data_IF_353162070189
#
_entry.id   IF_353162070189
#
_cell.length_a   1.000
_cell.length_b   1.000
_cell.length_c   1.000
_cell.angle_alpha   90.00
_cell.angle_beta   90.00
_cell.angle_gamma   90.00
#
_symmetry.space_group_name_H-M   'P 1'
#
loop_
_entity.id
_entity.type
_entity.pdbx_description
1 polymer ?
#
# COMPACT_ATOMS: atom_id res chain seq x y z
N UNK A 1 12.22 9.36 22.82
CA UNK A 1 11.13 8.22 22.52
C UNK A 1 12.48 7.95 21.03
N UNK A 2 12.33 6.54 21.10
CA UNK A 2 13.45 5.80 19.99
C UNK A 2 12.05 5.50 18.84
N UNK A 3 12.45 6.19 17.82
CA UNK A 3 11.51 6.28 16.49
C UNK A 3 11.29 5.00 16.13
N UNK A 4 10.24 4.15 15.45
CA UNK A 4 10.49 3.14 14.58
C UNK A 4 11.09 3.89 13.37
N UNK A 5 11.89 2.82 12.83
CA UNK A 5 12.50 2.74 11.39
C UNK A 5 11.50 3.40 9.99
N UNK A 6 10.21 3.23 10.06
CA UNK A 6 9.02 3.47 9.47
C UNK A 6 8.89 4.83 9.48
N UNK A 7 8.86 5.53 11.04
CA UNK A 7 8.23 6.95 11.67
C UNK A 7 9.43 7.85 11.14
N UNK A 8 10.58 7.17 11.36
CA UNK A 8 12.17 7.72 10.95
C UNK A 8 11.76 8.43 9.22
N UNK A 9 12.10 7.03 8.45
CA UNK A 9 11.46 7.30 6.89
C UNK A 9 10.47 7.98 6.61
N UNK A 10 9.32 8.31 7.17
CA UNK A 10 8.53 8.88 7.05
C UNK A 10 9.19 10.50 7.22
N UNK A 11 9.34 10.70 8.80
CA UNK A 11 9.50 12.07 8.84
C UNK A 11 11.15 12.75 8.12
N UNK A 12 11.90 11.87 7.79
CA UNK A 12 13.37 12.06 6.66
C UNK A 12 12.61 12.41 5.43
N UNK A 13 11.49 11.57 4.65
CA UNK A 13 11.01 11.98 3.55
C UNK A 13 10.34 12.96 3.29
N UNK A 14 9.41 13.02 4.48
CA UNK A 14 8.69 14.66 4.69
C UNK A 14 9.61 15.74 4.48
N UNK A 15 10.98 15.93 5.14
CA UNK A 15 11.18 17.11 5.30
C UNK A 15 12.18 16.84 3.78
N UNK A 16 12.52 16.22 2.85
CA UNK A 16 12.82 16.04 1.62
C UNK A 16 11.32 16.92 0.97
N UNK A 17 10.27 16.16 0.90
CA UNK A 17 9.16 17.16 0.11
C UNK A 17 9.26 18.38 0.47
N UNK A 18 8.79 18.72 1.45
CA UNK A 18 9.09 20.27 2.19
C UNK A 18 9.82 21.07 1.99
N UNK A 19 11.05 20.70 1.46
CA UNK A 19 12.82 21.46 1.54
C UNK A 19 13.16 21.98 2.75
N UNK A 20 13.22 20.95 4.11
CA UNK A 20 13.19 21.34 4.89
C UNK A 20 14.58 20.90 5.64
N UNK A 21 14.80 21.51 6.55
CA UNK A 21 16.17 21.08 7.73
C UNK A 21 16.17 19.15 8.22
N UNK A 22 16.88 18.70 8.08
CA UNK A 22 16.66 17.38 8.70
C UNK A 22 17.36 17.92 10.41
N UNK A 23 16.40 17.26 10.90
CA UNK A 23 16.07 17.37 12.44
C UNK A 23 17.29 17.20 13.15
N UNK A 24 18.10 16.06 12.32
CA UNK A 24 19.55 15.99 13.02
C UNK A 24 20.70 15.83 11.71
N UNK A 25 22.41 15.81 12.37
CA UNK A 25 23.06 16.69 11.66
C UNK A 25 23.03 15.45 10.50
N UNK A 26 23.60 15.94 9.23
CA UNK A 26 23.71 14.60 7.68
C UNK A 26 24.93 16.05 7.28
N UNK A 27 25.81 14.48 7.02
CA UNK A 27 27.02 14.96 5.95
C UNK A 27 26.61 14.84 4.60
N UNK A 28 27.17 15.89 4.24
CA UNK A 28 27.22 16.04 2.55
C UNK A 28 25.37 16.97 2.26
N UNK A 29 24.87 17.72 3.41
CA UNK A 29 23.72 18.33 3.36
C UNK A 29 23.76 19.27 2.56
N UNK A 30 24.58 20.03 2.37
CA UNK A 30 24.65 21.18 1.26
C UNK A 30 24.78 20.81 -0.25
N UNK A 31 25.35 19.91 -0.36
CA UNK A 31 25.35 19.34 -1.50
C UNK A 31 23.86 18.34 -1.94
N UNK A 32 23.29 17.90 -1.15
CA UNK A 32 22.22 17.20 -0.99
C UNK A 32 21.35 18.38 -1.44
N UNK A 33 21.29 19.61 -0.79
CA UNK A 33 20.30 20.59 -1.64
C UNK A 33 20.31 21.31 -2.86
N UNK A 34 21.67 21.17 -3.34
CA UNK A 34 21.70 21.74 -4.69
C UNK A 34 21.28 20.72 -5.84
N UNK A 35 20.63 19.09 -5.19
CA UNK A 35 20.05 18.57 -6.42
C UNK A 35 18.63 18.93 -5.76
N UNK A 36 17.50 18.57 -7.36
CA UNK A 36 16.01 18.39 -7.23
C UNK A 36 15.63 17.05 -6.81
N UNK A 37 15.15 16.80 -5.36
CA UNK A 37 14.69 15.77 -5.18
C UNK A 37 13.17 15.81 -5.26
N UNK A 38 12.56 15.42 -6.07
CA UNK A 38 11.16 15.76 -7.43
C UNK A 38 10.31 14.55 -6.52
N UNK A 39 11.40 12.99 -6.03
CA UNK A 39 10.43 11.72 -6.38
C UNK A 39 10.16 11.23 -7.60
N UNK A 40 11.37 11.65 -8.83
CA UNK A 40 11.38 10.86 -10.03
C UNK A 40 12.08 10.11 -10.33
N UNK A 41 12.37 9.34 -11.26
CA UNK A 41 13.30 8.07 -11.89
C UNK A 41 14.66 9.55 -12.19
N UNK A 42 14.29 10.27 -12.54
CA UNK A 42 15.51 11.52 -13.30
C UNK A 42 16.24 12.28 -11.60
N UNK A 43 15.65 11.81 -10.70
CA UNK A 43 16.54 12.79 -9.43
C UNK A 43 17.05 11.68 -9.07
N UNK A 44 17.04 9.58 -9.32
CA UNK A 44 18.15 9.60 -9.18
C UNK A 44 19.34 9.30 -9.87
N UNK A 45 19.32 10.02 -11.20
CA UNK A 45 20.45 10.38 -12.17
C UNK A 45 21.49 11.46 -11.19
N UNK A 46 20.83 12.43 -10.63
CA UNK A 46 21.33 13.56 -9.90
C UNK A 46 21.59 12.87 -8.42
N UNK A 47 21.24 11.78 -8.28
CA UNK A 47 21.71 11.13 -6.88
C UNK A 47 23.02 10.85 -7.53
N UNK A 48 23.01 10.16 -8.39
CA UNK A 48 23.94 9.25 -8.75
C UNK A 48 25.65 10.28 -9.27
N UNK A 49 24.76 11.55 -9.70
CA UNK A 49 26.35 12.20 -10.33
C UNK A 49 26.54 12.77 -8.81
N UNK A 50 26.28 12.66 -7.90
CA UNK A 50 26.23 13.61 -6.49
C UNK A 50 27.31 12.30 -5.68
N UNK A 51 26.96 11.25 -5.74
CA UNK A 51 27.63 10.27 -5.05
C UNK A 51 29.04 9.85 -5.94
N UNK A 52 28.90 9.97 -7.14
CA UNK A 52 30.33 9.80 -7.93
C UNK A 52 31.24 11.49 -7.65
N UNK A 53 30.77 12.56 -7.29
CA UNK A 53 31.22 13.60 -7.03
C UNK A 53 31.98 13.39 -5.72
N UNK A 54 30.95 12.73 -4.66
CA UNK A 54 31.59 12.64 -3.19
C UNK A 54 32.88 11.68 -3.30
N UNK A 55 32.72 10.66 -4.16
CA UNK A 55 33.56 9.19 -4.14
C UNK A 55 35.08 10.36 -4.88
N UNK A 56 35.21 10.76 -5.78
CA UNK A 56 36.21 11.40 -6.48
C UNK A 56 37.02 12.21 -6.19
N UNK A 57 36.05 13.58 -5.50
CA UNK A 57 36.45 14.77 -4.49
C UNK A 57 36.59 14.48 -3.04
N UNK A 58 36.28 14.14 -2.35
CA UNK A 58 36.23 14.14 -1.23
C UNK A 58 37.00 12.45 -0.82
N UNK A 59 36.85 11.27 -1.36
CA UNK A 59 37.46 10.10 -0.88
C UNK A 59 36.44 9.76 0.13
N UNK A 60 35.92 9.77 0.56
CA UNK A 60 34.99 9.45 1.75
C UNK A 60 35.59 8.12 2.54
N UNK A 61 35.98 8.00 3.75
CA UNK A 61 36.87 6.60 4.66
C UNK A 61 34.88 5.82 4.75
N UNK A 62 34.74 4.29 4.30
CA UNK A 62 33.88 3.94 4.33
C UNK A 62 33.39 3.92 6.46
N UNK A 63 34.30 3.75 6.95
CA UNK A 63 34.73 3.78 8.38
C UNK A 63 33.97 5.15 9.21
N UNK A 64 34.39 6.26 8.81
CA UNK A 64 33.71 7.62 8.92
C UNK A 64 32.71 7.83 8.83
N UNK A 65 32.32 7.33 7.71
CA UNK A 65 30.10 7.12 6.99
C UNK A 65 29.80 6.58 8.53
N UNK A 66 30.15 5.26 8.66
CA UNK A 66 29.33 4.50 9.59
C UNK A 66 28.88 4.50 10.82
N UNK A 67 30.41 5.26 11.18
CA UNK A 67 30.67 5.33 13.18
C UNK A 67 29.85 6.89 13.40
N UNK A 68 29.72 7.78 12.32
CA UNK A 68 29.28 8.85 12.72
C UNK A 68 27.86 9.64 12.24
N UNK A 69 27.25 9.62 13.27
CA UNK A 69 25.96 9.62 13.41
C UNK A 69 25.55 10.44 11.85
N UNK A 70 26.23 12.00 11.46
CA UNK A 70 25.91 12.39 10.61
C UNK A 70 25.80 11.65 8.71
N UNK A 71 27.28 10.18 9.09
CA UNK A 71 27.43 9.70 7.85
C UNK A 71 26.37 9.22 7.96
N UNK A 72 25.75 8.45 9.12
CA UNK A 72 24.87 7.68 8.78
C UNK A 72 23.64 7.91 8.32
N UNK A 73 23.65 9.11 8.54
CA UNK A 73 21.72 9.98 8.31
C UNK A 73 22.16 10.07 7.29
N UNK A 74 22.75 10.16 6.45
CA UNK A 74 23.54 10.56 5.13
C UNK A 74 22.69 9.49 4.33
N UNK A 75 23.54 8.14 4.73
CA UNK A 75 23.36 6.89 3.69
C UNK A 75 21.73 6.75 3.82
N UNK A 76 21.28 6.73 4.98
CA UNK A 76 20.02 6.41 5.06
C UNK A 76 18.68 7.32 4.74
N UNK A 77 19.24 8.72 4.40
CA UNK A 77 18.25 9.73 3.41
C UNK A 77 17.96 9.15 1.87
N UNK A 78 19.93 8.87 1.19
CA UNK A 78 19.73 8.17 0.06
C UNK A 78 18.75 6.87 -0.05
N UNK A 79 19.09 5.65 0.91
CA UNK A 79 18.53 4.79 0.92
C UNK A 79 16.48 4.77 1.06
N UNK A 80 16.05 6.07 1.56
CA UNK A 80 14.99 5.97 2.03
C UNK A 80 14.05 6.51 1.19
N UNK A 81 15.05 7.57 0.38
CA UNK A 81 14.48 8.39 -0.98
C UNK A 81 14.94 7.81 -2.27
N UNK A 82 15.90 6.28 -2.36
CA UNK A 82 16.06 5.62 -3.67
C UNK A 82 14.74 4.98 -3.00
N UNK A 83 13.91 4.20 -2.42
CA UNK A 83 12.94 3.23 -2.15
C UNK A 83 11.66 3.74 -2.20
N UNK A 84 11.54 5.18 -1.93
CA UNK A 84 10.27 6.11 -2.05
C UNK A 84 9.99 6.48 -3.65
N UNK A 85 11.21 6.37 -4.24
CA UNK A 85 11.31 6.47 -5.58
C UNK A 85 10.45 5.62 -6.73
N UNK A 86 11.36 4.47 -5.97
CA UNK A 86 10.59 3.13 -6.60
C UNK A 86 9.21 2.73 -6.38
N UNK A 87 8.99 3.06 -4.88
CA UNK A 87 7.36 2.73 -4.78
C UNK A 87 6.63 3.74 -5.72
N UNK A 88 6.95 5.11 -5.67
CA UNK A 88 5.75 5.86 -6.24
C UNK A 88 6.05 5.40 -7.79
N UNK A 89 6.65 4.93 -8.28
CA UNK A 89 7.02 4.68 -9.67
C UNK A 89 6.36 2.96 -10.24
N UNK A 90 6.26 2.14 -9.49
CA UNK A 90 6.05 0.75 -9.54
C UNK A 90 4.62 0.67 -8.69
N UNK A 91 3.89 1.85 -8.00
CA UNK A 91 2.98 1.83 -6.86
C UNK A 91 2.78 0.92 -5.88
N UNK A 92 4.03 0.56 -5.73
CA UNK A 92 3.99 -0.76 -4.56
C UNK A 92 4.30 0.11 -3.02
N UNK A 93 4.23 -0.70 -1.80
CA UNK A 93 4.69 0.03 -0.52
C UNK A 93 5.76 -0.60 -0.28
N UNK A 94 6.48 0.29 0.53
CA UNK A 94 7.49 -0.40 0.94
C UNK A 94 7.51 -0.09 2.51
N UNK A 95 7.84 -1.24 3.54
CA UNK A 95 7.72 -0.97 4.87
C UNK A 95 9.12 -1.84 5.17
N UNK A 96 9.49 -0.77 6.23
CA UNK A 96 11.21 -0.92 6.83
C UNK A 96 10.82 -1.64 7.62
N UNK A 97 11.68 -2.56 7.87
CA UNK A 97 12.37 -3.17 9.63
C UNK A 97 13.57 -3.01 9.62
N UNK A 98 13.85 -2.66 11.14
CA UNK A 98 15.03 -3.07 11.80
C UNK A 98 15.99 -4.32 11.81
N UNK A 99 16.99 -4.62 11.57
CA UNK A 99 17.59 -5.75 12.01
C UNK A 99 16.79 -7.07 12.62
N UNK A 100 16.46 -6.40 14.00
CA UNK A 100 15.64 -7.61 14.82
C UNK A 100 14.58 -7.64 14.13
N UNK A 101 13.48 -6.62 14.07
CA UNK A 101 12.00 -6.68 13.02
C UNK A 101 12.06 -8.02 12.09
N UNK A 102 13.22 -7.49 11.31
CA UNK A 102 13.21 -8.67 9.83
C UNK A 102 13.98 -10.14 10.19
N UNK A 103 15.18 -10.43 11.18
CA UNK A 103 15.31 -11.53 11.80
C UNK A 103 13.63 -12.48 12.52
N UNK A 104 13.21 -11.48 12.60
CA UNK A 104 12.19 -12.51 13.47
C UNK A 104 11.20 -12.58 12.43
N UNK A 105 10.79 -12.15 11.07
CA UNK A 105 9.83 -12.46 9.83
C UNK A 105 10.41 -13.19 8.55
N UNK A 106 11.79 -13.28 8.81
CA UNK A 106 12.48 -14.43 7.79
C UNK A 106 12.78 -15.64 7.96
N UNK A 107 12.64 -16.88 7.31
CA UNK A 107 13.30 -18.29 8.11
C UNK A 107 14.77 -17.98 8.09
N UNK A 108 15.21 -18.35 9.42
CA UNK A 108 16.63 -17.91 10.14
C UNK A 108 17.42 -18.89 8.95
N UNK A 109 17.84 -19.19 8.00
CA UNK A 109 18.32 -19.10 7.05
C UNK A 109 18.17 -17.91 5.50
N UNK A 110 17.42 -17.27 6.13
CA UNK A 110 17.26 -16.46 4.71
C UNK A 110 17.57 -15.08 5.45
N UNK A 111 18.30 -14.57 6.93
CA UNK A 111 18.43 -13.63 6.95
C UNK A 111 20.11 -13.29 6.53
N UNK A 112 20.41 -11.86 6.67
CA UNK A 112 22.05 -11.71 5.62
C UNK A 112 22.74 -11.85 7.40
N UNK A 113 23.95 -11.64 7.35
CA UNK A 113 24.82 -11.35 8.21
C UNK A 113 24.40 -9.76 8.66
N UNK A 114 24.87 -9.43 10.17
CA UNK A 114 24.35 -8.62 10.49
C UNK A 114 25.41 -7.52 10.55
N UNK A 115 25.23 -5.98 9.85
CA UNK A 115 25.71 -5.06 9.07
C UNK A 115 25.22 -3.84 9.17
N UNK A 116 25.96 -2.83 8.67
CA UNK A 116 25.02 -1.08 8.78
C UNK A 116 24.54 -0.92 7.80
N UNK A 117 24.80 -2.03 6.34
CA UNK A 117 23.64 -1.83 5.33
C UNK A 117 22.57 -3.01 5.51
N UNK A 118 22.72 -3.73 6.99
CA UNK A 118 21.61 -4.67 7.23
C UNK A 118 20.92 -4.14 8.66
N UNK A 119 21.39 -3.19 9.11
CA UNK A 119 20.66 -2.48 10.30
C UNK A 119 19.11 -1.90 9.65
N UNK A 120 19.06 -1.38 8.43
CA UNK A 120 17.98 -1.43 7.94
C UNK A 120 17.60 -2.04 6.93
N UNK A 121 16.32 -2.60 6.84
CA UNK A 121 15.85 -4.01 5.35
C UNK A 121 14.24 -3.17 4.98
N UNK A 122 14.03 -3.26 3.56
CA UNK A 122 12.60 -3.09 3.37
C UNK A 122 12.00 -4.72 2.48
N UNK A 123 10.83 -3.72 2.67
CA UNK A 123 10.14 -5.53 1.67
C UNK A 123 9.36 -4.31 0.81
N UNK A 124 9.11 -4.62 -0.27
CA UNK A 124 8.94 -3.96 -1.58
C UNK A 124 8.72 -5.06 -2.69
N UNK A 125 7.63 -4.66 -3.33
CA UNK A 125 7.23 -5.73 -4.28
C UNK A 125 7.49 -7.42 -3.77
N UNK A 126 6.86 -7.56 -2.46
CA UNK A 126 6.88 -8.96 -1.47
C UNK A 126 8.12 -9.54 -1.73
N UNK A 127 9.28 -8.99 -2.14
CA UNK A 127 11.09 -9.32 -1.90
C UNK A 127 11.77 -8.28 -1.27
N UNK A 128 13.03 -8.65 -0.75
CA UNK A 128 13.78 -8.23 0.43
C UNK A 128 14.66 -7.42 -0.37
N UNK A 129 14.67 -6.11 -0.07
CA UNK A 129 15.53 -4.84 -0.46
C UNK A 129 16.66 -4.38 0.06
N UNK A 130 17.63 -4.32 -0.23
CA UNK A 130 18.65 -3.58 0.81
C UNK A 130 19.01 -2.24 0.46
N UNK A 131 18.71 -1.70 0.48
CA UNK A 131 18.72 -0.14 -0.52
C UNK A 131 20.60 0.66 -0.21
N UNK A 132 20.67 0.51 1.12
CA UNK A 132 21.50 0.84 1.75
C UNK A 132 23.16 0.14 1.03
N UNK A 133 23.21 -0.88 0.48
CA UNK A 133 24.78 -1.70 -0.33
C UNK A 133 24.05 -0.93 -1.79
N UNK A 134 23.01 -0.90 -2.14
CA UNK A 134 23.28 0.30 -3.67
C UNK A 134 23.48 1.65 -3.60
N UNK A 135 23.48 2.37 -2.45
CA UNK A 135 24.11 3.26 -2.16
C UNK A 135 25.66 3.30 -1.54
N UNK A 136 26.20 2.48 -0.97
CA UNK A 136 27.25 1.59 -0.82
C UNK A 136 28.68 1.30 -1.87
N UNK A 137 27.35 0.62 -2.73
CA UNK A 137 28.58 -0.02 -3.85
C UNK A 137 28.84 1.54 -4.97
N UNK A 138 28.06 2.38 -5.13
CA UNK A 138 28.77 3.57 -5.80
C UNK A 138 29.49 3.79 -4.87
N UNK A 139 29.17 4.31 -3.97
CA UNK A 139 30.45 5.04 -3.07
C UNK A 139 32.20 4.62 -3.01
N UNK A 140 31.50 3.34 -2.71
CA UNK A 140 32.92 2.55 -2.77
C UNK A 140 33.72 1.34 -3.28
N UNK A 141 32.82 0.84 -3.90
CA UNK A 141 32.72 -0.30 -4.67
C UNK A 141 32.92 -0.16 -6.71
N UNK A 142 32.00 0.97 -6.89
CA UNK A 142 31.80 1.18 -8.23
C UNK A 142 32.35 -0.10 -9.32
N UNK A 143 31.68 -1.51 -9.34
CA UNK A 143 31.88 -2.77 -10.38
C UNK A 143 30.92 -1.86 -11.55
N UNK A 144 31.62 -1.46 -12.45
CA UNK A 144 30.85 -0.89 -13.89
C UNK A 144 30.37 0.42 -14.15
N UNK A 145 30.11 1.00 -13.29
CA UNK A 145 29.28 2.50 -13.85
C UNK A 145 28.01 2.15 -13.14
N UNK A 146 27.77 1.44 -12.82
CA UNK A 146 25.87 1.31 -12.16
C UNK A 146 25.71 1.77 -11.22
N UNK A 147 24.79 3.14 -11.37
CA UNK A 147 24.13 3.93 -10.44
C UNK A 147 22.63 3.17 -9.71
N UNK A 148 21.86 4.28 -9.25
CA UNK A 148 20.72 4.13 -8.74
C UNK A 148 19.59 3.75 -9.71
N UNK A 149 20.03 4.32 -10.92
CA UNK A 149 19.23 4.45 -11.97
C UNK A 149 19.07 3.08 -12.69
N UNK A 150 20.25 2.39 -12.60
CA UNK A 150 20.23 1.28 -12.91
C UNK A 150 19.64 -0.04 -11.97
N UNK A 151 20.22 0.17 -10.84
CA UNK A 151 19.01 -0.53 -9.63
C UNK A 151 17.47 -0.34 -9.70
N UNK A 152 16.99 1.05 -10.41
CA UNK A 152 15.79 1.58 -10.44
C UNK A 152 15.02 0.40 -11.73
N UNK A 153 16.21 0.47 -12.82
CA UNK A 153 15.51 -0.86 -14.21
C UNK A 153 15.06 -1.70 -13.65
N UNK A 154 15.75 -2.70 -13.07
CA UNK A 154 16.52 -3.78 -12.22
C UNK A 154 14.88 -3.81 -11.92
N UNK A 155 14.06 -3.27 -10.80
CA UNK A 155 13.14 -3.04 -9.73
C UNK A 155 11.95 -3.12 -10.54
N UNK A 156 12.04 -2.32 -11.88
CA UNK A 156 10.80 -1.85 -12.83
C UNK A 156 10.42 -3.28 -13.39
N UNK A 157 11.62 -3.54 -13.75
CA UNK A 157 11.55 -4.87 -14.93
C UNK A 157 10.83 -6.10 -14.10
N UNK A 158 10.00 -5.99 -12.33
CA UNK A 158 9.62 -7.13 -11.80
C UNK A 158 8.04 -6.55 -12.13
N UNK A 159 7.53 -7.43 -11.61
CA UNK A 159 5.67 -6.60 -11.69
C UNK A 159 5.70 -5.98 -10.49
N UNK A 160 4.39 -5.58 -11.10
CA UNK A 160 4.29 -4.71 -9.72
C UNK A 160 3.49 -5.71 -9.04
N UNK A 161 3.29 -5.21 -7.29
CA UNK A 161 2.91 -5.83 -6.49
C UNK A 161 1.53 -4.90 -6.26
N UNK A 162 0.49 -3.77 -6.92
CA UNK A 162 -0.30 -3.62 -7.24
C UNK A 162 -0.87 -2.75 -8.29
N UNK A 163 -2.25 -2.69 -8.51
CA UNK A 163 -2.77 -2.13 -9.35
C UNK A 163 -4.53 -0.95 -8.91
N UNK A 164 -3.59 0.19 -9.16
CA UNK A 164 -4.49 1.28 -8.83
C UNK A 164 -5.72 1.44 -9.85
N UNK A 165 -7.07 1.51 -8.80
CA UNK A 165 -8.06 1.13 -9.55
C UNK A 165 -8.56 2.26 -10.49
N UNK A 166 -8.10 2.81 -11.63
CA UNK A 166 -8.64 3.95 -11.90
C UNK A 166 -9.83 3.79 -12.54
N UNK A 167 -11.09 5.13 -12.33
CA UNK A 167 -12.33 5.31 -11.99
C UNK A 167 -12.80 5.94 -13.60
N UNK A 168 -11.60 6.26 -14.40
CA UNK A 168 -11.54 6.93 -15.77
C UNK A 168 -12.19 5.79 -16.90
N UNK A 169 -11.84 4.80 -16.90
CA UNK A 169 -12.34 3.89 -17.91
C UNK A 169 -14.02 3.44 -17.39
N UNK A 170 -14.78 4.74 -17.93
CA UNK A 170 -16.31 4.60 -17.75
C UNK A 170 -17.01 3.94 -18.68
N UNK A 171 -16.93 2.93 -19.18
CA UNK A 171 -17.83 2.64 -20.15
C UNK A 171 -17.69 0.72 -20.47
N UNK A 172 -17.11 0.09 -20.10
CA UNK A 172 -16.83 -1.23 -20.55
C UNK A 172 -17.54 -2.18 -19.62
N UNK A 173 -18.47 -2.16 -19.35
CA UNK A 173 -19.23 -3.35 -19.08
C UNK A 173 -18.44 -4.80 -19.25
N UNK A 174 -18.35 -5.80 -18.21
CA UNK A 174 -18.18 -7.11 -18.84
C UNK A 174 -18.54 -7.76 -19.44
N UNK A 175 -18.59 -8.67 -20.87
CA UNK A 175 -18.99 -9.05 -21.23
C UNK A 175 -20.17 -10.42 -21.07
N UNK A 176 -21.13 -11.12 -21.05
CA UNK A 176 -22.15 -12.26 -20.67
C UNK A 176 -21.82 -13.43 -20.61
N UNK A 177 -20.24 -13.80 -21.45
CA UNK A 177 -19.65 -14.83 -21.46
C UNK A 177 -18.33 -14.65 -20.64
N UNK A 178 -17.86 -13.42 -20.39
CA UNK A 178 -16.87 -13.60 -19.35
C UNK A 178 -17.71 -13.66 -17.60
N UNK A 179 -18.83 -12.72 -17.60
CA UNK A 179 -20.10 -13.09 -16.87
C UNK A 179 -20.07 -14.51 -16.03
N UNK A 180 -20.94 -15.25 -16.99
CA UNK A 180 -21.11 -16.47 -16.53
C UNK A 180 -20.11 -17.83 -16.48
N UNK A 181 -18.90 -17.68 -17.30
CA UNK A 181 -17.52 -18.68 -16.98
C UNK A 181 -17.30 -17.95 -15.47
N UNK A 182 -17.07 -16.84 -15.02
CA UNK A 182 -16.49 -16.26 -13.73
C UNK A 182 -17.54 -16.01 -12.93
N UNK A 183 -19.05 -16.32 -12.75
CA UNK A 183 -20.02 -16.07 -11.72
C UNK A 183 -19.67 -15.54 -10.04
N UNK A 184 -18.71 -16.53 -9.44
CA UNK A 184 -18.32 -16.61 -8.79
C UNK A 184 -17.07 -15.52 -8.10
N UNK A 185 -16.17 -15.02 -8.78
CA UNK A 185 -15.33 -13.91 -8.79
C UNK A 185 -15.96 -12.61 -9.01
N UNK A 186 -16.96 -12.63 -9.74
CA UNK A 186 -17.83 -11.33 -10.09
C UNK A 186 -18.58 -10.91 -9.14
N UNK A 187 -19.56 -11.85 -8.64
CA UNK A 187 -20.39 -11.37 -7.36
C UNK A 187 -19.16 -11.57 -6.53
N UNK A 188 -17.93 -11.82 -5.67
CA UNK A 188 -17.33 -11.52 -4.72
C UNK A 188 -17.08 -10.33 -5.14
N UNK A 189 -15.88 -9.71 -6.58
CA UNK A 189 -16.04 -8.46 -6.50
C UNK A 189 -17.13 -7.34 -6.46
N UNK A 190 -18.18 -7.56 -6.69
CA UNK A 190 -18.74 -6.82 -6.96
C UNK A 190 -19.44 -6.41 -5.47
N UNK A 191 -19.15 -7.60 -4.43
CA UNK A 191 -19.64 -7.58 -3.14
C UNK A 191 -18.50 -6.77 -2.23
N UNK A 192 -17.37 -6.85 -2.55
CA UNK A 192 -16.37 -5.95 -2.26
C UNK A 192 -16.65 -4.58 -3.05
N UNK A 193 -16.82 -4.12 -4.12
CA UNK A 193 -17.16 -3.10 -4.78
C UNK A 193 -18.59 -2.26 -3.58
N UNK A 194 -19.41 -3.28 -3.64
CA UNK A 194 -20.79 -2.32 -2.90
C UNK A 194 -20.16 -2.54 -1.42
N UNK A 195 -19.26 -2.79 -0.60
CA UNK A 195 -18.71 -3.13 1.08
C UNK A 195 -17.83 -1.94 0.86
N UNK A 196 -16.97 -1.58 -0.24
CA UNK A 196 -16.34 -0.36 -0.24
C UNK A 196 -17.37 0.78 -0.16
N UNK A 197 -18.06 0.71 -1.14
CA UNK A 197 -18.90 2.16 -1.60
C UNK A 197 -19.36 2.08 -0.45
N UNK A 198 -20.26 1.35 0.52
CA UNK A 198 -21.04 1.75 1.72
C UNK A 198 -19.99 2.26 2.76
N UNK A 199 -18.47 1.74 2.85
CA UNK A 199 -17.63 1.97 3.90
C UNK A 199 -17.31 3.86 3.78
N UNK A 200 -16.98 3.88 2.27
CA UNK A 200 -16.90 5.41 2.19
C UNK A 200 -17.59 5.84 2.43
N UNK A 201 -18.99 6.02 2.19
CA UNK A 201 -20.08 6.59 2.92
C UNK A 201 -20.43 6.88 3.92
N UNK A 202 -19.82 5.91 4.99
CA UNK A 202 -20.05 5.81 6.19
C UNK A 202 -18.95 6.12 7.15
N UNK A 203 -18.01 6.30 6.35
CA UNK A 203 -16.60 7.52 7.23
C UNK A 203 -17.13 8.35 7.98
N UNK A 204 -17.61 9.50 7.82
CA UNK A 204 -17.69 10.22 8.71
C UNK A 204 -18.36 10.15 9.49
N UNK A 205 -18.90 9.30 10.19
CA UNK A 205 -19.91 8.54 11.15
C UNK A 205 -19.27 7.80 12.04
N UNK A 206 -17.73 7.56 11.84
CA UNK A 206 -17.13 7.15 12.87
C UNK A 206 -17.02 6.30 13.90
N UNK A 207 -18.00 5.17 13.40
CA UNK A 207 -18.17 3.64 13.51
C UNK A 207 -18.56 2.92 12.44
N UNK A 208 -17.69 2.52 11.76
CA UNK A 208 -17.87 1.29 10.65
C UNK A 208 -16.81 0.49 11.32
N UNK A 209 -17.13 -0.20 12.38
CA UNK A 209 -16.32 -1.42 12.92
C UNK A 209 -16.15 -2.48 11.69
N UNK A 210 -15.27 -3.19 12.38
CA UNK A 210 -15.04 -4.56 11.42
C UNK A 210 -15.99 -5.24 10.92
N UNK A 211 -16.17 -5.36 9.42
CA UNK A 211 -17.88 -5.40 8.73
C UNK A 211 -17.11 -7.15 8.08
N UNK A 212 -17.45 -7.79 8.09
CA UNK A 212 -17.70 -8.88 7.02
C UNK A 212 -19.31 -9.58 6.86
N UNK A 213 -18.88 -10.01 5.20
CA UNK A 213 -19.84 -10.27 4.23
C UNK A 213 -19.78 -11.68 3.85
N UNK A 214 -20.80 -12.59 3.68
CA UNK A 214 -20.95 -13.87 3.35
C UNK A 214 -22.22 -13.82 2.01
N UNK A 215 -22.05 -14.47 1.08
CA UNK A 215 -23.11 -15.06 -0.07
C UNK A 215 -24.38 -15.33 1.18
N UNK A 216 -25.61 -15.35 0.84
CA UNK A 216 -26.55 -15.55 1.24
C UNK A 216 -27.91 -15.67 0.31
N UNK A 217 -28.68 -16.93 0.69
CA UNK A 217 -29.65 -17.54 -0.06
C UNK A 217 -31.15 -17.26 0.60
N UNK A 218 -31.33 -16.42 1.22
CA UNK A 218 -32.51 -15.99 2.49
C UNK A 218 -33.34 -15.35 1.06
N UNK A 219 -34.53 -16.26 1.63
CA UNK A 219 -35.96 -15.61 0.67
C UNK A 219 -35.79 -16.44 -0.60
N UNK A 220 -35.05 -16.92 -0.95
CA UNK A 220 -34.97 -17.48 -2.41
C UNK A 220 -34.30 -16.93 -3.29
N UNK A 221 -33.81 -16.14 -2.98
CA UNK A 221 -33.14 -14.77 -3.83
C UNK A 221 -31.74 -14.20 -3.33
N UNK A 222 -30.50 -14.75 -4.11
CA UNK A 222 -29.35 -14.67 -4.18
C UNK A 222 -28.88 -13.39 -3.66
N UNK A 223 -28.04 -12.94 -2.51
CA UNK A 223 -27.80 -12.09 -1.85
C UNK A 223 -26.89 -12.18 -1.16
N UNK A 224 -26.55 -11.10 -0.29
CA UNK A 224 -25.48 -10.88 1.16
C UNK A 224 -25.96 -10.70 2.28
N UNK A 225 -25.20 -11.47 2.98
CA UNK A 225 -25.38 -10.84 4.78
C UNK A 225 -24.49 -11.09 5.21
N UNK A 226 -24.53 -9.60 6.51
CA UNK A 226 -23.31 -9.62 7.46
C UNK A 226 -23.20 -10.49 8.46
N UNK A 227 -22.21 -10.96 8.41
CA UNK A 227 -21.67 -12.17 9.19
C UNK A 227 -21.71 -11.97 10.64
N UNK A 228 -20.81 -10.92 11.01
CA UNK A 228 -20.63 -10.28 12.36
C UNK A 228 -19.88 -8.87 12.20
N UNK A 229 -20.24 -7.95 13.13
CA UNK A 229 -19.30 -6.84 13.67
C UNK A 229 -18.37 -7.12 14.66
N UNK A 230 -17.32 -7.18 14.28
CA UNK A 230 -16.38 -7.61 15.25
C UNK A 230 -15.57 -6.57 15.97
N UNK A 231 -15.87 -6.37 17.25
CA UNK A 231 -14.75 -5.30 17.90
C UNK A 231 -13.24 -5.21 17.35
N UNK A 232 -12.56 -4.31 17.32
CA UNK A 232 -11.42 -3.87 17.04
C UNK A 232 -10.03 -4.70 17.04
N UNK A 233 -10.46 -6.16 17.34
CA UNK A 233 -9.57 -7.13 17.17
C UNK A 233 -9.26 -7.71 15.38
N UNK A 234 -8.03 -7.39 15.15
CA UNK A 234 -7.90 -7.86 13.48
C UNK A 234 -7.66 -9.44 13.17
N UNK A 235 -7.09 -9.55 14.30
CA UNK A 235 -6.78 -11.18 14.40
C UNK A 235 -8.27 -12.14 14.18
N UNK A 236 -9.19 -11.76 15.12
CA UNK A 236 -10.62 -12.70 15.05
C UNK A 236 -10.85 -12.15 13.79
N UNK A 237 -11.36 -11.11 13.20
CA UNK A 237 -11.44 -11.15 11.23
C UNK A 237 -10.42 -12.23 10.49
N UNK A 238 -9.33 -12.00 10.32
CA UNK A 238 -8.55 -12.88 9.72
C UNK A 238 -8.45 -14.08 10.44
N UNK A 239 -8.63 -14.79 11.33
CA UNK A 239 -9.35 -16.12 11.51
C UNK A 239 -10.43 -16.27 11.42
N UNK A 240 -11.52 -15.85 10.72
CA UNK A 240 -12.54 -16.45 10.56
C UNK A 240 -12.85 -16.09 8.75
N UNK A 241 -11.96 -15.19 8.08
CA UNK A 241 -11.39 -15.22 6.80
C UNK A 241 -10.88 -16.75 6.30
N UNK A 242 -9.38 -16.87 7.06
CA UNK A 242 -8.80 -18.34 7.06
C UNK A 242 -9.23 -19.74 6.94
N UNK A 243 -10.01 -19.27 8.37
CA UNK A 243 -10.70 -20.72 8.40
C UNK A 243 -12.31 -21.02 8.17
N UNK A 244 -13.28 -19.85 7.25
CA UNK A 244 -14.05 -20.10 6.81
C UNK A 244 -15.34 -20.93 7.69
N UNK A 245 -15.57 -21.03 8.70
CA UNK A 245 -15.93 -21.36 9.60
C UNK A 245 -17.58 -22.32 9.57
N UNK A 246 -17.98 -21.59 8.59
CA UNK A 246 -19.42 -21.55 8.11
C UNK A 246 -19.43 -22.29 6.65
N UNK A 247 -18.15 -22.34 6.02
CA UNK A 247 -18.34 -23.01 4.71
C UNK A 247 -18.91 -22.63 3.87
N UNK A 248 -18.53 -21.22 3.83
CA UNK A 248 -19.32 -20.41 2.94
C UNK A 248 -18.34 -19.92 1.78
N UNK A 249 -19.37 -19.65 0.69
CA UNK A 249 -18.08 -19.95 -1.18
C UNK A 249 -17.21 -18.86 -1.04
N UNK A 250 -17.53 -17.90 -0.58
CA UNK A 250 -16.75 -16.74 -0.45
C UNK A 250 -16.86 -15.82 0.73
N UNK A 251 -16.01 -15.20 1.34
CA UNK A 251 -16.23 -14.33 1.99
C UNK A 251 -15.76 -13.08 2.02
N UNK A 252 -16.02 -12.00 2.06
CA UNK A 252 -15.36 -10.47 2.22
C UNK A 252 -15.56 -9.68 3.33
N UNK A 253 -14.36 -8.85 3.66
CA UNK A 253 -14.52 -7.79 5.18
C UNK A 253 -13.43 -7.02 5.27
N UNK A 254 -14.39 -6.11 5.19
CA UNK A 254 -13.34 -4.87 5.72
C UNK A 254 -12.96 -4.65 7.13
N UNK A 255 -11.67 -4.15 7.51
CA UNK A 255 -11.04 -3.43 8.89
C UNK A 255 -9.97 -2.20 8.58
N UNK A 256 -9.96 -1.71 9.76
CA UNK A 256 -9.37 -0.62 9.89
C UNK A 256 -7.35 -1.58 10.03
N UNK A 257 -6.45 -0.33 8.73
CA UNK A 257 -5.08 -0.48 9.53
C UNK A 257 -4.03 0.29 8.79
N UNK A 258 -2.91 -0.16 8.81
CA UNK A 258 -2.41 1.10 8.38
C UNK A 258 -1.79 0.21 6.45
N UNK A 259 -0.98 1.12 6.00
CA UNK A 259 -0.15 0.17 4.64
C UNK A 259 0.77 1.33 4.28
N UNK A 260 1.80 1.31 3.85
CA UNK A 260 2.80 1.39 3.93
C UNK A 260 3.34 2.04 2.30
N UNK A 261 2.24 3.01 2.05
CA UNK A 261 2.87 3.70 0.70
C UNK A 261 4.21 4.59 0.44
N UNK A 262 4.65 4.86 -0.96
CA UNK A 262 5.83 5.59 -0.45
C UNK A 262 6.24 6.64 0.30
N UNK A 263 4.98 7.22 0.35
CA UNK A 263 4.89 8.59 1.45
C UNK A 263 4.92 8.44 2.72
N UNK A 264 5.14 6.93 2.71
CA UNK A 264 5.16 6.49 4.74
C UNK A 264 3.98 5.65 4.82
N UNK A 265 3.95 5.48 6.16
CA UNK A 265 2.98 4.80 7.01
C UNK A 265 1.62 5.85 6.97
N UNK A 266 0.73 5.12 6.46
CA UNK A 266 -1.03 6.19 6.00
C UNK A 266 -2.28 5.20 6.81
N UNK A 267 -3.55 5.84 7.26
CA UNK A 267 -4.35 4.49 7.38
C UNK A 267 -4.87 4.37 6.36
N UNK A 268 -5.54 2.89 6.30
CA UNK A 268 -6.08 2.28 5.39
C UNK A 268 -7.34 2.12 5.39
N UNK A 269 -8.19 1.44 4.82
CA UNK A 269 -9.67 0.75 5.25
C UNK A 269 -8.50 -0.61 4.17
N UNK A 270 -8.85 -1.89 5.04
CA UNK A 270 -8.20 -3.16 4.38
C UNK A 270 -9.34 -4.09 3.94
N UNK A 271 -9.44 -4.09 2.62
CA UNK A 271 -10.57 -5.11 2.20
C UNK A 271 -10.04 -6.29 1.68
N UNK A 272 -10.29 -7.38 2.72
CA UNK A 272 -9.74 -8.90 2.52
C UNK A 272 -10.97 -9.79 1.82
N UNK A 273 -10.62 -10.37 0.55
CA UNK A 273 -12.01 -11.33 0.63
C UNK A 273 -11.22 -12.89 0.14
N UNK A 274 -12.12 -13.72 0.13
CA UNK A 274 -11.60 -15.10 -0.19
C UNK A 274 -12.71 -15.99 -0.96
N UNK A 275 -12.20 -16.72 -2.18
CA UNK A 275 -13.10 -17.27 -2.61
C UNK A 275 -12.62 -18.63 -2.56
N UNK A 276 -13.46 -19.36 -1.84
CA UNK A 276 -12.61 -20.89 -1.66
C UNK A 276 -13.50 -22.17 -2.60
N UNK A 277 -14.08 -21.28 -3.50
CA UNK A 277 -14.59 -22.34 -4.73
C UNK A 277 -13.53 -22.71 -5.32
N UNK A 278 -12.30 -21.77 -5.48
CA UNK A 278 -11.21 -22.02 -6.59
C UNK A 278 -10.10 -22.73 -5.73
N UNK A 279 -9.37 -23.47 -6.73
CA UNK A 279 -7.77 -24.14 -6.12
C UNK A 279 -6.79 -23.90 -6.43
N UNK A 280 -5.87 -23.28 -6.75
CA UNK A 280 -6.19 -22.58 -5.27
C UNK A 280 -6.88 -21.80 -5.08
N UNK A 281 -7.16 -21.39 -3.08
CA UNK A 281 -8.25 -20.66 -2.89
C UNK A 281 -7.61 -19.05 -3.86
N UNK A 282 -8.81 -18.17 -4.04
CA UNK A 282 -8.65 -17.16 -4.66
C UNK A 282 -8.80 -15.82 -3.36
N UNK A 283 -7.27 -15.20 -3.50
CA UNK A 283 -7.53 -13.90 -2.31
C UNK A 283 -7.43 -12.93 -3.01
N UNK A 284 -8.12 -11.71 -2.55
CA UNK A 284 -8.05 -10.78 -3.08
C UNK A 284 -8.01 -9.91 -1.73
N UNK A 285 -6.93 -8.56 -2.40
CA UNK A 285 -6.57 -7.56 -1.44
C UNK A 285 -6.70 -6.37 -1.76
N UNK A 286 -7.54 -5.62 -0.95
CA UNK A 286 -7.46 -3.92 -1.62
C UNK A 286 -7.53 -2.97 -0.12
N UNK A 287 -6.70 -1.98 -0.94
CA UNK A 287 -6.52 -1.07 0.28
C UNK A 287 -7.15 0.18 0.25
N UNK A 288 -7.59 1.07 0.77
CA UNK A 288 -8.09 2.33 0.35
C UNK A 288 -7.61 3.25 1.51
N UNK A 289 -6.03 3.93 0.95
CA UNK A 289 -5.75 5.04 1.95
C UNK A 289 -6.43 6.30 1.61
N UNK A 290 -6.62 6.61 3.57
CA UNK A 290 -7.05 7.85 3.80
C UNK A 290 -6.27 8.49 4.90
N UNK A 291 -6.91 9.59 4.63
CA UNK A 291 -6.23 11.04 5.95
C UNK A 291 -7.38 12.00 6.80
N UNK A 292 -7.28 12.22 7.51
CA UNK A 292 -8.49 12.88 7.86
C UNK A 292 -7.96 13.98 8.38
N UNK A 293 -8.80 15.33 8.15
CA UNK A 293 -8.68 16.61 8.42
C UNK A 293 -9.26 16.90 9.95
N UNK A 294 -8.34 16.78 11.05
CA UNK A 294 -9.03 17.39 12.45
C UNK A 294 -10.13 18.55 12.92
N UNK A 295 -9.78 19.37 11.74
CA UNK A 295 -10.28 20.83 11.49
C UNK A 295 -11.56 20.72 11.25
N UNK A 296 -11.33 20.26 9.80
CA UNK A 296 -12.92 19.72 8.93
C UNK A 296 -13.89 18.60 9.61
N UNK A 297 -12.99 18.12 10.52
CA UNK A 297 -13.61 16.43 10.49
C UNK A 297 -13.88 15.53 9.29
N UNK A 298 -13.57 16.17 8.15
CA UNK A 298 -13.48 15.45 6.50
C UNK A 298 -12.74 14.88 6.52
N UNK A 299 -12.62 13.59 5.52
CA UNK A 299 -11.99 12.49 5.13
C UNK A 299 -11.45 12.80 3.47
N UNK A 300 -10.50 12.43 3.85
CA UNK A 300 -9.86 12.07 2.47
C UNK A 300 -9.26 11.05 1.66
N UNK A 301 -9.83 9.62 0.71
CA UNK A 301 -9.57 8.58 0.31
C UNK A 301 -8.66 9.01 -0.94
N UNK A 302 -7.75 8.60 -0.90
CA UNK A 302 -6.55 8.00 -2.25
C UNK A 302 -7.16 6.87 -3.00
N UNK A 303 -7.06 6.88 -4.44
CA UNK A 303 -7.31 5.43 -4.97
C UNK A 303 -7.22 3.95 -4.45
N UNK A 304 -8.20 3.39 -4.71
CA UNK A 304 -8.30 1.88 -4.18
C UNK A 304 -6.78 1.27 -4.67
N UNK A 305 -5.71 0.96 -4.20
CA UNK A 305 -5.00 -0.34 -4.41
C UNK A 305 -5.21 -1.73 -4.45
N UNK A 306 -5.67 -2.66 -5.39
CA UNK A 306 -5.24 -3.93 -5.33
C UNK A 306 -3.96 -4.22 -5.53
N UNK A 307 -4.01 -5.43 -4.90
CA UNK A 307 -2.73 -6.43 -4.85
C UNK A 307 -2.75 -7.63 -5.80
N UNK A 308 -1.88 -7.15 -6.75
CA UNK A 308 -1.63 -8.18 -7.97
C UNK A 308 -0.56 -9.20 -7.12
N UNK A 309 -1.39 -10.46 -6.85
CA UNK A 309 -1.09 -11.87 -6.62
C UNK A 309 -1.51 -12.79 -7.14
N UNK A 310 -0.47 -13.30 -8.25
CA UNK A 310 -0.72 -14.14 -9.27
C UNK A 310 -1.56 -14.30 -10.23
N UNK A 311 -2.24 -13.05 -10.40
CA UNK A 311 -3.65 -13.07 -10.95
C UNK A 311 -3.47 -13.11 -12.27
N UNK A 312 -4.40 -14.04 -13.36
CA UNK A 312 -4.28 -13.17 -14.79
C UNK A 312 -4.96 -11.42 -15.49
N UNK A 313 -4.56 -11.14 -16.46
CA UNK A 313 -4.73 -10.05 -16.88
C UNK A 313 -6.37 -10.19 -17.00
N UNK A 314 -7.31 -11.37 -17.30
CA UNK A 314 -8.49 -11.34 -17.29
C UNK A 314 -9.40 -11.06 -15.76
N UNK A 315 -8.58 -12.17 -14.93
CA UNK A 315 -8.86 -11.53 -13.39
C UNK A 315 -9.07 -10.51 -12.83
N UNK A 316 -8.00 -9.30 -13.12
CA UNK A 316 -7.83 -8.18 -12.62
C UNK A 316 -8.61 -7.53 -13.41
N UNK A 317 -8.93 -7.51 -14.81
CA UNK A 317 -9.92 -7.18 -15.61
C UNK A 317 -11.32 -6.85 -14.86
N UNK A 318 -11.88 -8.48 -14.50
CA UNK A 318 -13.08 -8.86 -13.82
C UNK A 318 -13.50 -8.34 -12.50
N UNK A 319 -12.47 -8.02 -11.50
CA UNK A 319 -11.84 -7.42 -10.33
C UNK A 319 -11.99 -6.09 -10.34
N UNK A 320 -11.45 -5.57 -11.00
CA UNK A 320 -11.32 -3.89 -11.10
C UNK A 320 -12.55 -3.62 -11.61
N UNK A 321 -13.06 -4.12 -13.03
CA UNK A 321 -14.64 -3.45 -13.63
C UNK A 321 -15.59 -3.54 -12.14
N UNK A 322 -15.59 -4.90 -11.51
CA UNK A 322 -16.90 -5.28 -10.72
C UNK A 322 -16.83 -4.17 -9.74
N UNK A 323 -15.50 -4.29 -8.80
CA UNK A 323 -15.60 -3.48 -8.02
C UNK A 323 -15.90 -1.88 -8.44
N UNK A 324 -15.07 -1.37 -9.71
CA UNK A 324 -15.43 0.32 -9.91
C UNK A 324 -16.91 0.54 -10.13
N UNK A 325 -17.48 -0.42 -10.92
CA UNK A 325 -19.04 -0.48 -11.37
C UNK A 325 -19.89 0.41 -9.77
N UNK A 326 -19.63 -0.64 -8.28
CA UNK A 326 -20.12 0.23 -7.38
C UNK A 326 -19.79 1.38 -7.30
N UNK A 327 -18.74 2.00 -6.89
CA UNK A 327 -17.96 3.03 -6.48
C UNK A 327 -18.54 4.19 -7.08
N UNK A 328 -18.57 3.91 -8.50
CA UNK A 328 -19.23 5.05 -9.28
C UNK A 328 -20.40 5.14 -9.52
N UNK A 329 -21.60 4.19 -9.04
CA UNK A 329 -22.89 4.17 -8.84
C UNK A 329 -23.26 3.85 -7.10
N UNK A 330 -22.23 4.73 -6.77
CA UNK A 330 -22.38 5.17 -5.08
C UNK A 330 -23.91 5.19 -4.59
N UNK A 331 -24.69 6.16 -5.29
CA UNK A 331 -26.16 5.99 -4.54
C UNK A 331 -27.07 4.97 -4.94
N UNK A 332 -26.99 4.50 -6.16
CA UNK A 332 -27.40 3.28 -6.15
C UNK A 332 -26.97 2.11 -5.34
N UNK A 333 -25.94 1.87 -4.95
CA UNK A 333 -24.65 0.97 -4.33
C UNK A 333 -25.40 1.09 -2.47
N UNK A 334 -25.89 2.20 -2.17
CA UNK A 334 -26.21 2.87 -0.51
C UNK A 334 -27.58 2.48 -0.45
N UNK A 335 -28.56 2.57 -1.84
CA UNK A 335 -29.85 2.08 -1.28
C UNK A 335 -29.63 0.89 -1.80
N UNK A 336 -29.08 0.14 -2.55
CA UNK A 336 -28.84 -1.96 -2.14
C UNK A 336 -28.24 -1.93 -0.93
N UNK A 337 -27.39 -1.45 -0.74
CA UNK A 337 -27.08 -1.42 0.50
C UNK A 337 -28.06 -1.56 2.29
N UNK A 338 -28.69 -0.46 1.93
CA UNK A 338 -30.36 -0.29 2.93
C UNK A 338 -31.20 -1.41 2.52
N UNK A 339 -31.77 -1.65 1.76
CA UNK A 339 -32.37 -2.63 1.64
C UNK A 339 -31.96 -4.02 2.20
N UNK A 340 -30.74 -4.23 2.04
CA UNK A 340 -30.01 -5.53 2.60
C UNK A 340 -29.72 -5.42 3.67
N UNK A 341 -29.25 -4.40 4.86
CA UNK A 341 -28.96 -3.50 5.98
C UNK A 341 -29.90 -2.57 6.66
N UNK A 342 -31.19 -3.06 6.38
CA UNK A 342 -31.80 -1.54 6.87
C UNK A 342 -31.12 -1.46 8.78
N UNK A 343 -31.16 -2.15 9.58
CA UNK A 343 -31.27 -2.12 10.69
C UNK A 343 -29.79 -1.53 11.18
N UNK A 344 -29.00 -1.40 10.02
CA UNK A 344 -27.54 -0.83 10.13
C UNK A 344 -27.46 0.81 9.44
N UNK A 345 -28.90 1.00 8.87
CA UNK A 345 -29.23 2.53 8.37
C UNK A 345 -28.82 3.48 9.48
N UNK A 346 -27.50 3.90 9.77
CA UNK A 346 -27.77 5.10 10.74
C UNK A 346 -27.46 6.32 9.95
N UNK A 347 -27.58 6.49 8.53
CA UNK A 347 -27.80 7.88 7.93
C UNK A 347 -28.23 8.23 8.67
N UNK A 348 -27.78 10.27 9.21
CA UNK A 348 -28.60 11.17 8.80
C UNK A 348 -28.72 11.58 7.74
N UNK A 349 -30.35 11.60 7.91
CA UNK A 349 -31.11 12.12 6.25
C UNK A 349 -30.53 13.13 5.85
N UNK A 350 -29.49 13.84 6.19
CA UNK A 350 -28.38 14.74 5.66
C UNK A 350 -28.03 14.52 4.13
N UNK A 351 -28.55 14.93 3.30
CA UNK A 351 -28.14 14.85 1.45
C UNK A 351 -26.57 15.00 1.83
N UNK A 352 -26.16 13.92 0.76
CA UNK A 352 -24.52 13.95 0.53
C UNK A 352 -25.08 15.18 -1.19
N UNK A 353 -24.83 16.27 -0.14
CA UNK A 353 -25.30 17.63 -0.65
C UNK A 353 -24.15 17.88 -2.14
N UNK A 354 -22.76 17.44 -1.72
CA UNK A 354 -21.71 17.18 -2.67
C UNK A 354 -20.43 16.14 -2.40
N UNK A 355 -19.88 15.01 -3.14
CA UNK A 355 -19.14 13.74 -2.75
C UNK A 355 -17.81 14.61 -2.18
N UNK A 356 -17.80 14.07 -0.66
CA UNK A 356 -17.33 14.42 -0.21
C UNK A 356 -15.80 14.15 -0.52
N UNK A 357 -15.91 13.16 -1.01
CA UNK A 357 -14.29 12.20 -1.57
C UNK A 357 -13.70 13.03 -3.06
N UNK A 358 -12.49 13.26 -2.81
CA UNK A 358 -11.71 13.49 -4.08
C UNK A 358 -10.89 12.55 -4.42
N UNK A 359 -11.07 11.61 -5.24
CA UNK A 359 -10.00 10.90 -5.70
C UNK A 359 -8.78 11.87 -6.30
N UNK A 360 -8.23 12.01 -5.45
CA UNK A 360 -6.54 12.82 -5.69
C UNK A 360 -5.52 11.50 -6.89
#
# INVERSE_FOLDING_TARGET
MQFSVNDFAAHVLKAIKNGEDFSFPCMYNDQLREIDLDFSLDSLNHIDALLLNIRNRYKPSYDNLIQTQAGQLFLMVLAFYFMSVMAKVSQCSVKWFDYEEFKAIVPANAAPEHCFETNFVCIAQSAIRLPLFAVNDILFKNPAGLGLANYAEQFLNEPPEHIELNFQNEKETLSDELVSKNESLVNLSECMGLLLAATIAHAPSTNFGITLLAPSTEEGRPGMKLVKFMSDDTSEFRNHLDNNPRQKEWLCGVCDGYVYPYEGKTDALIFEAINYQKDPKTKIHLYLPYSHDETSKQFYFSKPLLIKNHWSDTDIEIISKSIIKHILQMPIALDAWRKYYPEYDTISETPIKKPWYKFW
#
